data_IF_948715147490
#
_entry.id   IF_948715147490
#
_cell.length_a   1.000
_cell.length_b   1.000
_cell.length_c   1.000
_cell.angle_alpha   90.00
_cell.angle_beta   90.00
_cell.angle_gamma   90.00
#
_symmetry.space_group_name_H-M   'P 1'
#
loop_
_entity.id
_entity.type
_entity.pdbx_description
1 polymer ?
#
# COMPACT_ATOMS: atom_id res chain seq x y z
N UNK A 1 34.24 19.67 -48.28
CA UNK A 1 32.61 19.60 -48.48
C UNK A 1 32.51 18.94 -47.74
N UNK A 2 32.54 18.94 -46.07
CA UNK A 2 32.22 19.65 -45.20
C UNK A 2 30.81 18.21 -44.10
N UNK A 3 31.16 17.91 -43.70
CA UNK A 3 30.96 17.65 -42.57
C UNK A 3 29.34 17.77 -41.91
N UNK A 4 28.95 16.12 -41.17
CA UNK A 4 29.44 15.99 -39.90
C UNK A 4 28.72 14.41 -39.02
N UNK A 5 29.38 13.51 -38.78
CA UNK A 5 29.73 13.61 -37.59
C UNK A 5 28.94 13.78 -36.36
N UNK A 6 29.33 12.28 -35.85
CA UNK A 6 28.95 11.82 -34.55
C UNK A 6 27.71 12.36 -33.24
N UNK A 7 26.81 11.57 -33.40
CA UNK A 7 26.99 11.44 -31.63
C UNK A 7 26.43 10.07 -31.23
N UNK A 8 27.11 8.93 -30.90
CA UNK A 8 26.42 8.03 -29.68
C UNK A 8 26.52 8.77 -28.90
N UNK A 9 24.89 8.38 -27.64
CA UNK A 9 25.03 9.04 -26.17
C UNK A 9 23.37 8.99 -25.50
N UNK A 10 23.19 8.05 -24.37
CA UNK A 10 22.86 7.82 -23.65
C UNK A 10 21.41 8.46 -23.65
N UNK A 11 20.75 7.15 -23.71
CA UNK A 11 19.38 6.44 -23.40
C UNK A 11 19.51 6.09 -21.79
N UNK A 12 20.84 6.40 -21.28
CA UNK A 12 21.17 5.20 -19.69
C UNK A 12 21.31 6.19 -18.45
N UNK A 13 20.61 7.33 -18.33
CA UNK A 13 20.68 8.01 -16.97
C UNK A 13 18.90 8.38 -16.59
N UNK A 14 18.19 7.61 -16.03
CA UNK A 14 16.85 8.20 -15.07
C UNK A 14 16.52 7.42 -13.71
N UNK A 15 16.93 6.24 -13.98
CA UNK A 15 16.61 5.04 -13.29
C UNK A 15 17.48 4.87 -11.86
N UNK A 16 18.62 5.37 -12.36
CA UNK A 16 20.07 5.62 -10.93
C UNK A 16 19.72 6.81 -9.76
N UNK A 17 19.24 7.60 -10.87
CA UNK A 17 19.13 9.27 -9.57
C UNK A 17 17.71 8.58 -8.36
N UNK A 18 16.51 7.71 -9.26
CA UNK A 18 15.30 7.46 -8.15
C UNK A 18 16.28 6.45 -7.15
N UNK A 19 17.11 5.58 -7.55
CA UNK A 19 17.62 4.59 -6.73
C UNK A 19 18.84 5.58 -5.52
N UNK A 20 19.41 6.29 -6.37
CA UNK A 20 20.02 7.30 -4.84
C UNK A 20 19.22 7.80 -4.20
N UNK A 21 18.47 8.58 -4.93
CA UNK A 21 17.15 9.31 -4.13
C UNK A 21 17.02 8.52 -3.04
N UNK A 22 16.87 6.96 -3.09
CA UNK A 22 16.30 6.11 -2.08
C UNK A 22 17.05 5.54 -0.54
N UNK A 23 18.84 5.58 -1.80
CA UNK A 23 19.52 4.96 -0.72
C UNK A 23 20.42 6.14 0.01
N UNK A 24 20.14 7.16 -0.64
CA UNK A 24 21.35 8.42 0.01
C UNK A 24 20.37 9.12 1.94
N UNK A 25 19.30 8.49 1.95
CA UNK A 25 18.85 9.08 2.97
C UNK A 25 19.06 8.21 4.49
N UNK A 26 20.04 7.50 4.29
CA UNK A 26 20.90 6.40 5.42
C UNK A 26 22.03 6.67 6.01
N UNK A 27 22.96 7.90 5.53
CA UNK A 27 24.24 7.93 6.03
C UNK A 27 24.77 9.15 6.16
N UNK A 28 24.85 10.03 8.02
CA UNK A 28 25.85 11.39 7.65
C UNK A 28 26.85 10.70 8.94
N UNK A 29 28.32 11.38 8.49
CA UNK A 29 29.26 11.49 9.83
C UNK A 29 29.37 12.63 9.58
N UNK A 30 29.28 13.21 11.26
CA UNK A 30 29.71 14.37 11.76
C UNK A 30 31.21 14.49 11.42
N UNK A 31 32.17 15.82 11.03
CA UNK A 31 32.78 16.36 12.30
C UNK A 31 32.88 18.15 12.09
N UNK A 32 32.18 18.64 13.20
CA UNK A 32 32.55 19.82 13.80
C UNK A 32 32.86 21.27 12.85
N UNK A 33 32.46 22.25 13.28
CA UNK A 33 33.17 23.77 13.04
C UNK A 33 32.20 25.06 13.07
N UNK A 34 31.44 25.08 13.96
CA UNK A 34 31.52 26.43 14.54
C UNK A 34 30.63 27.88 13.24
N UNK A 35 29.51 28.03 13.92
CA UNK A 35 28.87 29.83 14.55
C UNK A 35 27.96 30.54 13.73
N UNK A 36 26.97 30.75 14.32
CA UNK A 36 25.93 31.58 13.87
C UNK A 36 24.64 31.19 13.19
N UNK A 37 23.72 31.26 14.35
CA UNK A 37 22.15 31.89 13.40
C UNK A 37 21.79 33.17 13.86
N UNK A 38 20.66 33.36 14.22
CA UNK A 38 19.48 33.18 12.87
C UNK A 38 18.67 33.97 12.10
N UNK A 39 17.81 33.41 11.00
CA UNK A 39 16.75 33.41 10.48
C UNK A 39 16.08 32.57 9.52
N UNK A 40 15.08 32.55 9.95
CA UNK A 40 14.13 31.66 9.35
C UNK A 40 13.50 31.64 8.09
N UNK A 41 14.01 30.18 7.40
CA UNK A 41 12.23 30.61 5.80
C UNK A 41 12.68 28.76 5.71
N UNK A 42 11.21 29.07 5.18
CA UNK A 42 10.77 27.17 4.83
C UNK A 42 11.42 26.87 3.77
N UNK A 43 11.57 25.57 3.89
CA UNK A 43 12.10 24.74 2.67
C UNK A 43 13.17 23.44 2.30
N UNK A 44 11.67 22.76 3.22
CA UNK A 44 12.10 21.25 2.88
C UNK A 44 10.73 20.30 3.28
N UNK A 45 9.96 20.36 1.87
CA UNK A 45 9.05 19.69 1.80
C UNK A 45 8.76 19.07 0.18
N UNK A 46 9.47 20.04 -0.95
CA UNK A 46 9.32 19.94 -1.87
C UNK A 46 9.67 18.36 -2.76
N UNK A 47 10.49 17.67 -2.41
CA UNK A 47 11.34 16.82 -3.18
C UNK A 47 10.66 15.73 -3.10
N UNK A 48 9.84 15.36 -2.24
CA UNK A 48 8.83 14.01 -1.80
C UNK A 48 7.85 14.18 -2.78
N UNK A 49 6.78 15.02 -2.71
CA UNK A 49 5.62 15.71 -3.66
C UNK A 49 5.92 15.97 -5.01
N UNK A 50 7.66 16.08 -4.98
CA UNK A 50 7.55 15.85 -6.76
C UNK A 50 7.78 14.92 -7.81
N UNK A 51 8.30 14.15 -6.49
CA UNK A 51 8.99 12.66 -7.36
C UNK A 51 7.83 11.76 -7.24
N UNK A 52 6.59 11.74 -6.80
CA UNK A 52 5.27 10.72 -6.71
C UNK A 52 4.59 11.68 -7.44
N UNK A 53 4.48 13.01 -7.86
CA UNK A 53 3.69 13.67 -8.99
C UNK A 53 4.18 13.62 -10.44
N UNK A 54 5.74 13.21 -10.30
CA UNK A 54 6.57 12.73 -11.22
C UNK A 54 6.27 11.79 -12.06
N UNK A 55 5.68 10.79 -11.32
CA UNK A 55 5.59 9.05 -11.20
C UNK A 55 4.13 9.09 -11.76
N UNK A 56 3.31 9.90 -11.34
CA UNK A 56 1.74 10.08 -11.71
C UNK A 56 1.73 10.98 -12.71
N UNK A 57 2.23 11.92 -13.39
CA UNK A 57 2.23 12.51 -14.92
C UNK A 57 2.96 11.76 -15.59
N UNK A 58 4.14 10.77 -15.54
CA UNK A 58 4.11 9.96 -16.48
C UNK A 58 3.21 8.63 -17.12
N UNK A 59 2.18 8.04 -16.06
CA UNK A 59 1.35 7.42 -16.53
C UNK A 59 0.03 8.14 -17.16
N UNK A 60 -0.48 9.47 -17.04
CA UNK A 60 -1.24 10.14 -17.64
C UNK A 60 -1.32 10.46 -18.88
N UNK A 61 -0.23 10.39 -19.32
CA UNK A 61 0.18 11.07 -21.58
C UNK A 61 -0.37 9.82 -21.92
N UNK A 62 -0.87 8.89 -22.03
CA UNK A 62 -1.66 7.97 -22.48
C UNK A 62 -3.15 7.63 -22.69
N UNK A 63 -3.95 8.63 -23.17
CA UNK A 63 -5.31 8.12 -23.74
C UNK A 63 -5.88 9.44 -24.85
N UNK A 64 -5.42 9.54 -25.84
CA UNK A 64 -6.75 9.95 -27.08
C UNK A 64 -6.55 9.18 -28.57
N UNK A 65 -7.37 8.13 -28.64
CA UNK A 65 -7.86 8.50 -30.14
C UNK A 65 -9.34 7.93 -29.74
N UNK A 66 -10.35 7.97 -30.57
CA UNK A 66 -11.78 8.10 -30.57
C UNK A 66 -12.29 6.51 -31.20
N UNK A 67 -13.13 5.89 -31.39
CA UNK A 67 -13.91 4.65 -31.77
C UNK A 67 -14.50 5.10 -33.07
N UNK A 68 -13.81 3.86 -33.78
CA UNK A 68 -14.62 3.37 -35.40
C UNK A 68 -15.67 2.33 -35.06
N UNK A 69 -17.18 2.58 -35.24
CA UNK A 69 -17.87 1.64 -35.33
C UNK A 69 -18.32 0.67 -36.45
N UNK A 70 -18.61 -0.60 -36.72
CA UNK A 70 -19.04 -1.50 -37.50
C UNK A 70 -20.16 -2.41 -36.74
N UNK A 71 -20.95 -3.65 -37.56
CA UNK A 71 -22.17 -3.52 -36.76
C UNK A 71 -22.49 -4.62 -36.01
N UNK A 72 -23.55 -4.91 -35.60
CA UNK A 72 -24.71 -5.76 -35.01
C UNK A 72 -25.32 -6.81 -35.84
N UNK A 73 -24.45 -8.24 -35.91
CA UNK A 73 -25.27 -9.42 -36.13
C UNK A 73 -25.99 -10.40 -35.30
N UNK A 74 -26.75 -10.97 -34.96
CA UNK A 74 -27.44 -11.78 -34.04
C UNK A 74 -27.88 -13.17 -34.51
N UNK A 75 -27.32 -13.92 -33.69
CA UNK A 75 -27.53 -15.26 -33.61
C UNK A 75 -26.82 -16.36 -32.56
N UNK A 76 -28.04 -16.48 -32.03
CA UNK A 76 -27.81 -17.10 -30.60
C UNK A 76 -28.19 -18.66 -30.80
N UNK A 77 -27.01 -19.74 -30.07
CA UNK A 77 -26.72 -21.14 -30.05
C UNK A 77 -26.05 -21.40 -28.52
N UNK A 78 -26.53 -22.22 -27.80
CA UNK A 78 -25.91 -22.71 -26.51
C UNK A 78 -24.72 -23.28 -26.97
N UNK A 79 -23.53 -22.49 -25.84
CA UNK A 79 -22.50 -23.47 -25.87
C UNK A 79 -21.80 -22.82 -24.16
N UNK A 80 -21.27 -23.92 -23.86
CA UNK A 80 -20.22 -23.81 -22.23
C UNK A 80 -18.75 -24.04 -23.05
N UNK A 81 -18.48 -22.64 -22.90
CA UNK A 81 -16.83 -22.35 -23.08
C UNK A 81 -16.28 -21.91 -21.72
N UNK A 82 -16.25 -22.50 -20.45
CA UNK A 82 -15.17 -22.76 -19.55
C UNK A 82 -13.54 -23.34 -20.17
N UNK A 83 -12.86 -22.25 -20.75
CA UNK A 83 -11.10 -22.96 -21.53
C UNK A 83 -10.67 -23.60 -20.32
N UNK A 84 -10.64 -25.09 -20.79
CA UNK A 84 -9.98 -26.01 -19.31
C UNK A 84 -8.69 -25.37 -19.32
N UNK A 85 -8.55 -24.95 -17.83
CA UNK A 85 -6.82 -24.55 -17.74
C UNK A 85 -6.42 -25.98 -17.46
N UNK A 86 -5.59 -26.62 -17.89
CA UNK A 86 -4.46 -27.56 -17.56
C UNK A 86 -4.44 -27.77 -16.27
N UNK A 87 -4.39 -28.83 -14.92
CA UNK A 87 -4.15 -28.37 -13.86
C UNK A 87 -2.71 -28.37 -13.38
N UNK A 88 -1.69 -28.70 -14.64
CA UNK A 88 -0.26 -28.73 -14.31
C UNK A 88 0.61 -27.15 -14.79
N UNK A 89 0.02 -26.31 -15.50
CA UNK A 89 0.32 -25.25 -16.01
C UNK A 89 0.25 -24.35 -14.41
N UNK A 90 -1.38 -24.67 -13.89
CA UNK A 90 -1.58 -24.03 -12.22
C UNK A 90 0.12 -24.18 -11.62
N UNK A 91 0.88 -25.69 -11.39
CA UNK A 91 1.18 -26.41 -10.51
C UNK A 91 3.05 -25.67 -10.32
N UNK A 92 3.24 -25.07 -12.08
CA UNK A 92 4.48 -24.42 -12.88
C UNK A 92 4.42 -23.29 -11.89
N UNK A 93 3.61 -22.69 -12.45
CA UNK A 93 2.91 -21.14 -11.93
C UNK A 93 3.42 -20.37 -10.68
N UNK A 94 2.56 -21.71 -9.37
CA UNK A 94 2.89 -21.57 -8.00
C UNK A 94 4.36 -22.18 -7.40
N UNK A 95 4.97 -22.66 -8.48
CA UNK A 95 6.30 -23.48 -8.31
C UNK A 95 7.52 -22.36 -8.28
N UNK A 96 6.77 -21.56 -9.16
CA UNK A 96 7.90 -19.89 -10.09
C UNK A 96 8.09 -19.33 -8.65
N UNK A 97 6.57 -19.26 -8.24
CA UNK A 97 6.08 -18.09 -7.25
C UNK A 97 6.97 -18.14 -5.79
N UNK A 98 6.84 -19.70 -5.19
CA UNK A 98 7.34 -19.84 -4.34
C UNK A 98 8.85 -19.66 -4.41
N UNK A 99 9.37 -19.94 -5.44
CA UNK A 99 10.85 -20.14 -5.49
C UNK A 99 11.35 -18.12 -5.55
N UNK A 100 10.66 -17.69 -6.51
CA UNK A 100 10.95 -16.28 -6.69
C UNK A 100 11.13 -15.80 -4.71
N UNK A 101 9.46 -15.87 -4.10
CA UNK A 101 9.73 -15.63 -3.02
C UNK A 101 11.21 -16.55 -2.11
N UNK A 102 11.40 -17.35 -2.26
CA UNK A 102 12.47 -18.09 -1.17
C UNK A 102 14.09 -17.06 -2.00
N UNK A 103 13.97 -16.72 -3.31
CA UNK A 103 15.06 -15.85 -3.40
C UNK A 103 14.80 -14.89 -2.96
N UNK A 104 13.79 -13.71 -2.98
CA UNK A 104 13.74 -13.15 -1.95
C UNK A 104 14.04 -12.80 -0.43
N UNK A 105 14.07 -13.99 0.06
CA UNK A 105 13.90 -14.29 1.53
C UNK A 105 15.62 -14.52 1.63
N UNK A 106 16.43 -15.41 0.89
CA UNK A 106 17.76 -15.05 1.11
C UNK A 106 18.27 -14.20 0.27
N UNK A 107 17.91 -13.41 -0.78
CA UNK A 107 18.98 -12.07 -0.76
C UNK A 107 18.18 -11.30 -1.14
N UNK A 108 18.19 -10.78 0.43
CA UNK A 108 17.15 -9.55 0.73
C UNK A 108 18.00 -8.23 -0.21
N UNK A 109 18.82 -7.90 -0.38
CA UNK A 109 19.37 -7.10 -0.87
C UNK A 109 18.75 -6.77 -2.82
N UNK A 110 17.98 -8.17 -3.34
CA UNK A 110 17.29 -8.09 -4.13
C UNK A 110 16.09 -8.05 -4.51
N UNK A 111 15.31 -8.40 -3.13
CA UNK A 111 14.05 -7.43 -2.83
C UNK A 111 13.83 -6.48 -2.58
N UNK A 112 14.85 -5.19 -2.12
CA UNK A 112 15.06 -4.03 -2.01
C UNK A 112 15.12 -3.29 -3.15
N UNK A 113 16.43 -3.78 -4.06
CA UNK A 113 16.83 -2.66 -5.81
C UNK A 113 16.23 -3.38 -6.71
N UNK A 114 16.06 -4.23 -6.95
CA UNK A 114 14.68 -4.91 -8.00
C UNK A 114 14.15 -5.67 -7.79
N UNK A 115 13.14 -5.82 -6.48
CA UNK A 115 11.90 -6.72 -6.24
C UNK A 115 10.46 -6.15 -6.71
N UNK A 116 10.44 -4.72 -6.61
CA UNK A 116 9.41 -3.79 -7.32
C UNK A 116 9.63 -4.23 -8.41
N UNK A 117 10.62 -4.07 -9.54
CA UNK A 117 10.22 -4.08 -10.10
C UNK A 117 10.25 -5.40 -11.33
N UNK A 118 10.75 -6.48 -10.42
CA UNK A 118 10.46 -7.69 -11.11
C UNK A 118 8.91 -8.01 -10.65
N UNK A 119 8.52 -7.77 -9.55
CA UNK A 119 6.87 -7.73 -9.49
C UNK A 119 6.29 -6.98 -10.10
N UNK A 120 6.39 -6.18 -10.74
CA UNK A 120 5.57 -5.26 -11.44
C UNK A 120 5.67 -5.74 -12.99
N UNK A 121 6.82 -6.32 -13.64
CA UNK A 121 7.30 -6.80 -14.83
C UNK A 121 6.28 -8.06 -14.64
N UNK A 122 5.72 -9.04 -13.73
CA UNK A 122 5.24 -9.71 -13.89
C UNK A 122 3.93 -9.68 -13.97
N UNK A 123 3.43 -8.66 -13.30
CA UNK A 123 2.46 -8.22 -13.61
C UNK A 123 1.60 -7.93 -14.86
N UNK A 124 2.39 -7.44 -15.17
CA UNK A 124 2.50 -6.68 -16.76
C UNK A 124 1.61 -8.06 -17.90
N UNK A 125 3.17 -9.36 -17.83
CA UNK A 125 3.07 -10.37 -18.77
C UNK A 125 2.56 -11.54 -18.09
N UNK A 126 1.42 -11.49 -16.90
CA UNK A 126 0.70 -12.23 -15.89
C UNK A 126 -0.78 -12.08 -15.50
N UNK A 127 -1.62 -12.78 -14.68
CA UNK A 127 -2.30 -12.02 -14.55
C UNK A 127 -2.38 -12.01 -12.63
N UNK A 128 -2.41 -10.51 -12.77
CA UNK A 128 -1.83 -9.85 -11.84
C UNK A 128 -2.92 -10.92 -10.29
N UNK A 129 -3.76 -10.43 -10.20
CA UNK A 129 -5.05 -11.13 -9.50
C UNK A 129 -4.34 -12.64 -9.15
N UNK A 130 -3.88 -13.40 -9.57
CA UNK A 130 -3.39 -14.50 -9.71
C UNK A 130 -2.01 -15.00 -8.87
N UNK A 131 -0.79 -13.40 -9.29
CA UNK A 131 0.10 -12.96 -8.39
C UNK A 131 0.07 -12.76 -6.82
N UNK A 132 -1.17 -12.11 -6.63
CA UNK A 132 -1.06 -11.32 -5.58
C UNK A 132 -1.63 -12.17 -4.65
N UNK A 133 -2.84 -13.21 -5.23
CA UNK A 133 -3.33 -14.38 -4.65
C UNK A 133 -2.22 -15.23 -4.16
N UNK A 134 -1.47 -15.95 -4.89
CA UNK A 134 -0.36 -16.75 -4.49
C UNK A 134 1.17 -16.52 -3.66
N UNK A 135 1.24 -15.04 -3.85
CA UNK A 135 2.39 -14.14 -2.96
C UNK A 135 1.60 -14.16 -1.50
N UNK A 136 0.51 -14.19 -1.67
CA UNK A 136 -0.11 -13.61 -0.39
C UNK A 136 -0.49 -15.45 0.58
N UNK A 137 -0.85 -16.06 0.09
CA UNK A 137 -0.87 -17.55 0.26
C UNK A 137 0.55 -18.48 0.85
N UNK A 138 1.84 -18.20 -0.10
CA UNK A 138 2.60 -18.30 0.64
C UNK A 138 2.98 -17.71 1.50
N UNK A 139 3.39 -16.07 1.69
CA UNK A 139 3.43 -15.53 2.73
C UNK A 139 2.71 -15.73 4.06
N UNK A 140 1.58 -16.40 3.96
CA UNK A 140 1.22 -16.91 5.61
C UNK A 140 1.52 -17.67 5.92
N UNK A 141 2.38 -18.77 5.14
CA UNK A 141 3.02 -19.92 5.72
C UNK A 141 4.87 -19.32 5.78
N UNK A 142 5.12 -17.82 5.79
CA UNK A 142 6.39 -17.53 6.13
C UNK A 142 7.14 -17.58 7.69
N UNK A 143 7.71 -18.32 7.51
CA UNK A 143 8.23 -18.52 9.15
C UNK A 143 9.70 -17.25 9.37
N UNK A 144 10.00 -15.95 8.62
CA UNK A 144 10.75 -15.43 8.77
C UNK A 144 10.01 -13.74 8.44
N UNK A 145 9.44 -13.81 10.14
CA UNK A 145 8.41 -12.83 10.20
C UNK A 145 9.38 -11.09 9.22
N UNK A 146 10.22 -10.97 9.52
CA UNK A 146 10.84 -9.93 9.01
C UNK A 146 11.02 -9.67 7.57
N UNK A 147 11.09 -10.64 6.84
CA UNK A 147 11.41 -10.94 5.60
C UNK A 147 9.41 -10.88 4.99
N UNK A 148 8.69 -11.53 5.61
CA UNK A 148 7.24 -11.43 5.52
C UNK A 148 6.95 -10.00 5.29
N UNK A 149 6.89 -9.03 6.33
CA UNK A 149 6.69 -7.67 6.64
C UNK A 149 7.14 -6.92 5.46
N UNK A 150 8.54 -7.03 5.30
CA UNK A 150 9.40 -6.32 4.09
C UNK A 150 8.39 -6.79 3.03
N UNK A 151 8.14 -8.05 2.28
CA UNK A 151 7.88 -8.32 1.42
C UNK A 151 6.04 -7.74 0.85
N UNK A 152 5.45 -8.12 2.09
CA UNK A 152 4.24 -7.57 2.28
C UNK A 152 4.19 -5.69 2.46
N UNK A 153 5.20 -5.05 2.75
CA UNK A 153 5.24 -3.93 2.31
C UNK A 153 5.69 -3.34 0.99
N UNK A 154 6.56 -4.18 0.32
CA UNK A 154 6.82 -3.90 -1.47
C UNK A 154 5.49 -4.17 -1.83
N UNK A 155 4.52 -5.22 -1.52
CA UNK A 155 3.85 -5.78 -2.52
C UNK A 155 2.50 -4.48 -2.50
N UNK A 156 2.10 -3.96 -1.11
CA UNK A 156 1.18 -2.72 -0.83
C UNK A 156 1.85 -1.20 -1.63
N UNK A 157 3.37 -1.34 -1.59
CA UNK A 157 3.60 -0.13 -2.24
C UNK A 157 3.26 -0.18 -4.23
N UNK A 158 3.54 -1.53 -4.18
CA UNK A 158 3.48 -1.99 -5.90
C UNK A 158 1.86 -1.57 -6.38
N UNK A 159 0.91 -1.99 -5.26
CA UNK A 159 -0.69 -2.65 -5.32
C UNK A 159 -1.55 -1.19 -5.40
N UNK A 160 -0.71 0.02 -4.65
CA UNK A 160 -1.24 1.15 -4.87
C UNK A 160 -0.77 2.50 -5.74
N UNK A 161 0.62 2.08 -6.15
CA UNK A 161 1.08 3.04 -6.91
C UNK A 161 1.37 2.43 -8.49
N UNK A 162 1.53 1.25 -8.86
CA UNK A 162 1.45 0.86 -9.76
C UNK A 162 0.55 1.13 -11.09
N UNK A 163 0.90 1.40 -12.10
CA UNK A 163 -0.64 1.59 -13.16
C UNK A 163 -0.95 0.73 -14.14
N UNK A 164 -0.57 -0.10 -13.66
CA UNK A 164 -0.63 -1.94 -14.19
C UNK A 164 -1.39 -2.57 -13.19
N UNK A 165 -1.77 -2.22 -12.07
CA UNK A 165 -2.63 -2.77 -11.05
C UNK A 165 -4.02 -2.02 -11.08
N UNK A 166 -4.00 -1.19 -12.23
CA UNK A 166 -5.58 0.27 -11.91
C UNK A 166 -6.95 -1.22 -11.95
N UNK A 167 -7.00 -2.04 -12.55
CA UNK A 167 -8.05 -2.81 -12.94
C UNK A 167 -8.01 -3.78 -11.31
N UNK A 168 -7.19 -4.21 -10.77
CA UNK A 168 -7.28 -5.13 -9.82
C UNK A 168 -7.67 -3.76 -8.59
N UNK A 169 -7.17 -2.95 -8.34
CA UNK A 169 -7.29 -2.13 -7.32
C UNK A 169 -8.80 -1.77 -7.68
N UNK A 170 -9.56 -1.46 -8.72
CA UNK A 170 -10.82 -1.02 -8.82
C UNK A 170 -11.65 -2.38 -8.17
N UNK A 171 -11.31 -3.87 -8.79
CA UNK A 171 -11.65 -4.64 -8.52
C UNK A 171 -12.11 -4.78 -6.69
N UNK A 172 -10.73 -4.37 -6.12
CA UNK A 172 -10.84 -4.73 -4.62
C UNK A 172 -11.17 -3.58 -4.21
N UNK A 173 -11.46 -2.69 -4.40
CA UNK A 173 -12.29 -1.24 -4.23
C UNK A 173 -14.25 -1.52 -3.65
N UNK A 174 -14.37 -2.37 -4.89
CA UNK A 174 -15.73 -2.49 -5.12
C UNK A 174 -16.24 -3.86 -3.94
N UNK A 175 -15.46 -4.63 -3.94
CA UNK A 175 -15.89 -6.00 -3.58
C UNK A 175 -17.21 -6.54 -3.51
N UNK A 176 -17.31 -6.43 -5.36
CA UNK A 176 -19.00 -6.59 -5.70
C UNK A 176 -18.62 -8.18 -5.76
N UNK A 177 -17.58 -8.87 -6.45
CA UNK A 177 -17.65 -10.35 -6.24
C UNK A 177 -16.85 -11.08 -5.38
N UNK A 178 -17.34 -12.49 -5.58
CA UNK A 178 -16.91 -13.59 -4.35
C UNK A 178 -15.42 -13.46 -4.64
N UNK A 179 -14.76 -13.57 -5.91
CA UNK A 179 -13.56 -13.47 -6.03
C UNK A 179 -12.12 -11.82 -5.27
N UNK A 180 -13.61 -11.10 -5.51
CA UNK A 180 -12.39 -9.91 -5.17
C UNK A 180 -12.57 -9.89 -3.12
N UNK A 181 -13.41 -10.81 -2.82
CA UNK A 181 -13.69 -10.72 -1.56
C UNK A 181 -12.60 -11.62 -1.00
N UNK A 182 -12.20 -12.75 -1.62
CA UNK A 182 -11.65 -13.84 -1.14
C UNK A 182 -9.79 -13.47 -1.40
N UNK A 183 -10.01 -12.57 -2.54
CA UNK A 183 -8.50 -12.13 -2.72
C UNK A 183 -8.61 -11.36 -1.69
N UNK A 184 -8.92 -10.02 -1.36
CA UNK A 184 -8.80 -9.03 0.34
C UNK A 184 -8.96 -9.91 1.13
N UNK A 185 -9.20 -11.18 1.57
CA UNK A 185 -9.16 -12.21 2.91
C UNK A 185 -7.99 -12.52 2.68
N UNK A 186 -7.71 -13.35 1.42
CA UNK A 186 -5.82 -13.76 1.36
C UNK A 186 -4.90 -12.35 1.68
N UNK A 187 -5.23 -11.78 1.00
CA UNK A 187 -4.32 -10.50 1.30
C UNK A 187 -4.36 -10.13 2.23
N UNK A 188 -5.55 -9.89 3.26
CA UNK A 188 -5.97 -9.40 4.42
C UNK A 188 -4.92 -10.29 5.21
N UNK A 189 -5.30 -11.43 5.36
CA UNK A 189 -4.31 -12.38 6.14
C UNK A 189 -2.99 -12.19 6.59
N UNK A 190 -2.36 -11.89 5.10
CA UNK A 190 -0.57 -12.07 4.93
C UNK A 190 -0.52 -10.50 5.14
N UNK A 191 -1.28 -9.32 4.96
CA UNK A 191 -0.96 -8.12 4.94
C UNK A 191 -1.07 -7.97 6.93
N UNK A 192 -1.28 -8.76 7.90
CA UNK A 192 -1.09 -8.60 8.70
C UNK A 192 0.33 -8.79 9.59
N UNK A 193 1.52 -8.80 8.86
CA UNK A 193 2.27 -8.67 9.25
C UNK A 193 3.12 -7.56 9.18
N UNK A 194 2.38 -6.57 8.92
CA UNK A 194 2.86 -5.36 9.02
C UNK A 194 1.37 -4.47 8.96
N UNK A 195 1.49 -4.03 9.99
CA UNK A 195 -0.20 -3.23 10.38
C UNK A 195 -0.41 -2.53 9.81
N UNK A 196 0.65 -1.26 9.12
CA UNK A 196 0.35 -0.26 8.34
C UNK A 196 -0.24 -0.32 6.82
N UNK A 197 0.52 -1.34 6.55
CA UNK A 197 0.03 -1.89 5.30
C UNK A 197 -1.48 -2.75 5.07
N UNK A 198 -1.82 -3.22 6.74
CA UNK A 198 -3.50 -3.75 6.44
C UNK A 198 -3.99 -2.63 6.46
N UNK A 199 -4.00 -1.44 7.62
CA UNK A 199 -4.88 0.25 7.27
C UNK A 199 -5.20 0.50 5.75
N UNK A 200 -3.81 0.07 5.98
CA UNK A 200 -3.95 0.71 3.72
C UNK A 200 -4.67 0.16 2.95
N UNK A 201 -4.91 -0.92 2.84
CA UNK A 201 -5.73 -2.12 2.19
C UNK A 201 -7.43 -2.08 2.79
N UNK A 202 -7.26 -1.71 4.05
CA UNK A 202 -8.38 -0.75 4.60
C UNK A 202 -9.17 -0.09 4.01
N UNK A 203 -8.29 0.84 3.99
CA UNK A 203 -8.58 2.59 3.60
C UNK A 203 -8.92 1.86 1.49
N UNK A 204 -8.11 1.22 0.73
CA UNK A 204 -8.21 0.90 -0.07
C UNK A 204 -9.75 -0.04 -1.03
N UNK A 205 -10.20 -0.58 0.00
CA UNK A 205 -11.18 -1.31 -0.15
C UNK A 205 -12.27 -0.66 0.46
N UNK A 206 -12.20 0.70 0.98
CA UNK A 206 -13.37 1.18 1.71
C UNK A 206 -14.46 1.01 2.72
N UNK A 207 -13.52 0.39 3.90
CA UNK A 207 -13.85 -0.88 5.16
C UNK A 207 -13.56 0.29 6.17
N UNK A 208 -13.75 1.80 6.61
CA UNK A 208 -13.41 2.63 7.15
C UNK A 208 -13.78 2.26 8.73
N UNK A 209 -14.74 1.64 8.99
CA UNK A 209 -15.15 1.03 10.38
C UNK A 209 -14.05 -0.21 10.71
N UNK A 210 -13.89 -1.17 9.81
CA UNK A 210 -12.64 -1.79 10.37
C UNK A 210 -11.12 -1.65 10.37
N UNK A 211 -10.79 -0.26 9.50
CA UNK A 211 -9.44 0.73 9.81
C UNK A 211 -9.60 1.09 11.21
N UNK A 212 -10.86 1.49 11.65
CA UNK A 212 -11.24 2.74 12.88
C UNK A 212 -10.51 1.23 13.84
N UNK A 213 -11.41 0.51 13.73
CA UNK A 213 -10.92 -0.62 14.80
C UNK A 213 -10.06 -1.43 15.00
N UNK A 214 -8.76 -1.22 13.77
CA UNK A 214 -7.06 -1.60 13.63
C UNK A 214 -6.67 -0.70 14.36
N UNK A 215 -6.98 0.26 13.87
CA UNK A 215 -6.24 1.80 14.50
C UNK A 215 -6.51 2.07 16.30
N UNK A 216 -7.76 1.36 16.76
CA UNK A 216 -7.31 1.20 18.16
C UNK A 216 -6.45 0.29 18.58
N UNK A 217 -5.96 -0.85 17.75
CA UNK A 217 -5.06 -1.67 18.35
C UNK A 217 -3.86 -1.72 17.99
N UNK A 218 -3.75 -0.08 17.59
CA UNK A 218 -1.78 0.33 17.91
C UNK A 218 -1.40 0.83 18.74
N UNK A 219 -2.79 1.21 19.46
CA UNK A 219 -2.24 1.82 20.89
C UNK A 219 -1.30 0.56 21.90
N UNK A 220 -1.62 -0.30 21.05
CA UNK A 220 -1.43 -1.99 22.34
C UNK A 220 -0.04 -2.41 21.78
N UNK A 221 0.36 -1.96 20.21
CA UNK A 221 1.40 -1.77 19.68
C UNK A 221 2.99 -1.21 20.51
N UNK A 222 3.69 -2.22 20.31
CA UNK A 222 5.11 -1.65 20.09
C UNK A 222 5.50 -0.23 19.75
N UNK A 223 5.57 0.87 19.49
CA UNK A 223 5.40 2.01 18.96
C UNK A 223 7.34 1.98 18.60
N UNK A 224 7.65 2.02 17.20
CA UNK A 224 8.97 1.79 17.00
C UNK A 224 9.23 2.79 15.83
N UNK A 225 10.92 3.28 15.53
CA UNK A 225 10.99 4.54 14.39
C UNK A 225 10.29 4.10 12.80
N UNK A 226 10.50 2.40 12.66
CA UNK A 226 10.38 2.00 11.69
C UNK A 226 8.46 1.99 11.47
N UNK A 227 7.71 1.65 12.38
CA UNK A 227 6.61 2.04 12.56
C UNK A 227 6.05 3.29 12.25
N UNK A 228 5.92 4.54 12.70
CA UNK A 228 6.04 5.58 12.89
C UNK A 228 6.45 6.03 11.25
N UNK A 229 7.52 5.97 10.75
CA UNK A 229 7.94 5.81 9.54
C UNK A 229 6.60 5.41 8.10
N UNK A 230 6.76 4.29 8.55
CA UNK A 230 5.47 4.01 7.93
C UNK A 230 4.32 4.89 7.84
N UNK A 231 3.61 4.41 9.21
CA UNK A 231 2.57 6.08 9.28
C UNK A 231 2.58 7.47 8.22
N UNK A 232 3.75 7.74 8.99
CA UNK A 232 4.08 8.73 7.56
C UNK A 232 3.57 8.74 6.35
N UNK A 233 4.02 7.57 5.93
CA UNK A 233 4.03 7.18 4.65
C UNK A 233 2.86 7.64 4.17
N UNK A 234 1.65 6.20 5.02
CA UNK A 234 0.77 6.24 4.56
C UNK A 234 -0.35 7.41 4.80
N UNK A 235 0.07 8.29 5.37
CA UNK A 235 -0.75 9.85 5.23
C UNK A 235 0.31 10.99 4.51
N UNK A 236 1.06 10.27 3.69
CA UNK A 236 1.79 11.13 2.40
C UNK A 236 0.72 10.42 1.56
N UNK A 237 0.30 9.42 1.22
CA UNK A 237 0.01 8.33 0.35
C UNK A 237 -1.66 8.92 0.34
N UNK A 238 -2.67 8.94 1.56
CA UNK A 238 -3.64 9.45 1.62
C UNK A 238 -4.07 11.00 0.90
N UNK A 239 -3.02 11.98 0.97
CA UNK A 239 -2.70 13.30 -0.04
C UNK A 239 -2.43 12.59 -1.79
N UNK A 240 -2.18 11.71 -2.08
CA UNK A 240 -1.92 11.24 -3.60
C UNK A 240 -3.11 10.85 -4.20
N UNK A 241 -3.44 11.11 -5.42
CA UNK A 241 -4.21 10.60 -6.25
C UNK A 241 -5.23 9.56 -5.74
N UNK A 242 -4.05 8.37 -5.96
CA UNK A 242 -4.64 6.86 -4.98
C UNK A 242 -6.18 7.50 -4.53
N UNK A 243 -6.18 8.01 -3.48
CA UNK A 243 -7.06 8.40 -2.47
C UNK A 243 -7.72 9.38 -2.72
N UNK A 244 -7.89 10.24 -3.19
CA UNK A 244 -8.93 10.91 -4.21
C UNK A 244 -10.57 10.68 -3.60
N UNK A 245 -10.76 9.48 -4.03
CA UNK A 245 -11.93 9.23 -3.59
C UNK A 245 -12.31 8.74 -1.78
N UNK A 246 -11.32 9.10 -1.02
CA UNK A 246 -11.41 8.83 0.46
C UNK A 246 -11.56 10.51 0.58
N UNK A 247 -10.70 11.11 0.00
CA UNK A 247 -11.00 12.91 0.53
C UNK A 247 -11.94 13.29 -0.05
N UNK A 248 -12.80 13.38 -1.05
CA UNK A 248 -14.12 13.40 -1.38
C UNK A 248 -15.19 12.69 -0.76
N UNK A 249 -15.07 11.71 0.06
CA UNK A 249 -15.35 10.90 1.24
C UNK A 249 -15.32 11.51 2.41
N UNK A 250 -14.68 12.66 2.48
CA UNK A 250 -14.54 13.38 3.93
C UNK A 250 -15.42 14.19 4.00
N UNK A 251 -16.16 14.87 2.62
CA UNK A 251 -17.48 15.65 2.83
C UNK A 251 -18.64 15.44 3.34
N UNK A 252 -18.88 13.69 2.98
CA UNK A 252 -19.96 13.40 3.54
C UNK A 252 -19.67 12.69 4.90
N UNK A 253 -19.45 13.61 6.02
CA UNK A 253 -19.05 12.98 8.02
C UNK A 253 -20.34 12.01 8.04
N UNK A 254 -21.74 12.34 7.69
CA UNK A 254 -23.28 11.66 8.11
C UNK A 254 -22.65 10.39 7.58
N UNK A 255 -22.39 9.89 6.12
CA UNK A 255 -22.51 8.45 6.26
C UNK A 255 -21.11 7.69 5.99
N UNK A 256 -19.89 8.58 6.25
CA UNK A 256 -18.85 7.98 6.57
C UNK A 256 -17.92 8.39 7.96
N UNK A 257 -18.92 8.62 9.26
CA UNK A 257 -18.06 8.98 10.65
C UNK A 257 -16.62 8.11 11.20
N UNK A 258 -16.80 7.07 10.63
CA UNK A 258 -15.69 6.33 10.74
C UNK A 258 -14.58 6.68 10.07
N UNK A 259 -14.31 7.22 9.13
CA UNK A 259 -13.43 7.38 8.43
C UNK A 259 -12.59 8.74 8.98
N UNK A 260 -13.32 9.64 9.74
CA UNK A 260 -12.49 10.66 10.28
C UNK A 260 -11.93 10.03 11.46
N UNK A 261 -12.50 9.48 12.50
CA UNK A 261 -12.47 8.68 13.30
C UNK A 261 -11.05 8.26 13.04
N UNK A 262 -11.01 7.26 11.84
CA UNK A 262 -10.15 6.53 11.66
C UNK A 262 -8.71 7.68 11.37
N UNK A 263 -9.18 8.57 10.40
CA UNK A 263 -8.08 9.42 10.34
C UNK A 263 -7.24 10.35 11.63
N UNK A 264 -8.07 10.77 12.66
CA UNK A 264 -7.85 11.20 13.98
C UNK A 264 -6.81 10.47 14.54
N UNK A 265 -7.58 8.97 15.02
CA UNK A 265 -6.72 7.87 15.39
C UNK A 265 -5.30 7.91 14.53
N UNK A 266 -4.90 8.26 13.41
CA UNK A 266 -3.77 8.19 12.83
C UNK A 266 -2.84 9.47 13.06
N UNK A 267 -3.74 10.75 13.40
CA UNK A 267 -3.18 11.76 13.76
C UNK A 267 -2.66 11.75 15.22
N UNK A 268 -3.39 11.32 16.17
CA UNK A 268 -3.15 10.95 18.01
C UNK A 268 -1.76 9.75 17.85
N UNK A 269 -1.51 9.03 16.54
CA UNK A 269 -0.51 8.53 16.84
C UNK A 269 0.93 8.61 16.49
N UNK A 270 0.79 9.88 15.54
CA UNK A 270 2.09 10.28 14.96
C UNK A 270 2.76 11.88 16.07
N UNK A 271 4.02 11.39 16.14
CA UNK A 271 5.19 12.69 16.42
C UNK A 271 4.48 14.04 15.80
N UNK A 272 4.88 14.91 16.51
CA UNK A 272 4.71 16.44 15.74
C UNK A 272 5.64 16.59 14.42
N UNK A 273 5.23 15.55 13.16
CA UNK A 273 6.20 15.56 11.91
C UNK A 273 5.19 16.18 10.91
N UNK A 274 6.18 16.96 9.80
CA UNK A 274 5.31 16.85 9.01
C UNK A 274 4.04 16.15 8.61
N UNK A 275 3.86 15.23 8.35
CA UNK A 275 2.58 14.11 8.27
C UNK A 275 1.67 14.64 8.93
N UNK A 276 1.97 15.01 10.72
CA UNK A 276 0.82 15.13 11.51
C UNK A 276 0.04 16.72 10.88
N UNK A 277 1.02 17.75 10.71
CA UNK A 277 0.82 19.03 10.09
C UNK A 277 -0.18 18.79 9.07
N UNK A 278 0.30 17.87 7.83
CA UNK A 278 -0.68 17.78 6.65
C UNK A 278 -1.61 17.17 6.85
N UNK A 279 -2.12 15.99 7.73
CA UNK A 279 -3.38 15.51 7.88
C UNK A 279 -4.14 16.12 9.21
N UNK A 280 -3.30 17.10 9.82
CA UNK A 280 -4.42 17.92 10.48
C UNK A 280 -4.85 19.24 9.70
N UNK A 281 -4.21 19.81 8.41
CA UNK A 281 -4.40 21.07 7.94
C UNK A 281 -6.32 20.20 6.80
N UNK A 282 -5.57 18.83 6.37
CA UNK A 282 -6.98 18.12 5.55
C UNK A 282 -7.82 18.28 6.67
N UNK A 283 -7.82 17.74 7.54
CA UNK A 283 -9.02 17.69 8.30
C UNK A 283 -9.74 18.61 8.75
N UNK A 284 -9.02 19.73 9.04
CA UNK A 284 -9.36 21.25 9.47
C UNK A 284 -10.24 21.91 8.10
N UNK A 285 -10.18 21.10 6.80
CA UNK A 285 -10.83 21.40 5.78
C UNK A 285 -12.09 20.77 5.73
N UNK A 286 -12.44 19.72 6.85
CA UNK A 286 -13.69 19.12 6.81
C UNK A 286 -15.02 19.37 7.10
N UNK A 287 -15.85 20.05 6.50
CA UNK A 287 -17.05 20.92 6.74
C UNK A 287 -17.20 20.56 8.33
N UNK A 288 -17.72 21.41 9.43
CA UNK A 288 -18.22 21.05 10.81
C UNK A 288 -19.47 20.13 10.27
N UNK A 289 -19.54 19.06 10.87
CA UNK A 289 -20.71 18.35 10.85
C UNK A 289 -22.44 19.60 11.28
N UNK A 290 -22.12 20.70 11.98
CA UNK A 290 -22.96 21.15 12.25
C UNK A 290 -23.69 22.02 10.96
N UNK A 291 -22.74 22.51 10.42
CA UNK A 291 -22.70 23.35 9.59
C UNK A 291 -23.18 23.09 8.35
N UNK A 292 -23.36 21.43 8.38
CA UNK A 292 -24.34 20.84 7.20
C UNK A 292 -25.38 20.15 7.69
N UNK A 293 -25.75 20.67 8.57
CA UNK A 293 -27.23 20.52 9.60
C UNK A 293 -28.27 21.80 8.32
N UNK A 294 -27.82 21.97 7.39
CA UNK A 294 -28.75 22.52 6.46
C UNK A 294 -30.51 22.22 6.29
N UNK A 295 -31.75 22.11 6.91
CA UNK A 295 -32.50 21.28 7.11
C UNK A 295 -32.99 20.20 5.74
N UNK A 296 -33.05 19.18 5.68
CA UNK A 296 -33.60 17.85 5.18
C UNK A 296 -34.25 17.21 6.18
N UNK A 297 -35.34 17.56 7.04
CA UNK A 297 -36.22 16.70 7.35
C UNK A 297 -36.99 16.26 6.31
N UNK A 298 -36.63 15.07 5.30
CA UNK A 298 -37.56 14.34 4.58
C UNK A 298 -37.06 13.49 3.65
N UNK A 299 -37.58 11.35 4.53
CA UNK A 299 -37.19 11.13 3.13
C UNK A 299 -35.84 9.73 3.61
N UNK A 300 -35.92 9.07 3.87
CA UNK A 300 -34.61 7.89 4.20
C UNK A 300 -34.31 7.89 2.70
N UNK A 301 -33.43 8.70 1.82
CA UNK A 301 -32.93 8.41 0.81
C UNK A 301 -32.03 6.72 0.77
N UNK A 302 -32.15 6.15 0.06
CA UNK A 302 -31.79 4.78 -0.32
C UNK A 302 -30.45 4.48 -0.18
N UNK A 303 -30.11 4.35 1.07
CA UNK A 303 -29.19 3.72 1.37
C UNK A 303 -28.54 2.52 0.31
N UNK A 304 -27.69 3.14 0.31
CA UNK A 304 -26.55 2.01 -0.73
C UNK A 304 -26.24 1.07 0.27
N UNK A 305 -27.22 0.11 0.58
CA UNK A 305 -27.34 -0.89 1.33
C UNK A 305 -26.06 -1.57 0.31
N UNK A 306 -24.86 -2.53 0.05
CA UNK A 306 -24.13 -2.81 -0.65
C UNK A 306 -25.01 -4.17 0.09
N UNK A 307 -25.73 -5.36 -0.82
CA UNK A 307 -26.56 -6.05 -0.62
C UNK A 307 -25.89 -7.42 0.05
N UNK A 308 -26.12 -7.70 1.10
CA UNK A 308 -25.99 -8.74 1.80
C UNK A 308 -26.08 -9.66 1.22
N UNK A 309 -24.62 -10.10 0.67
CA UNK A 309 -24.35 -11.66 0.22
C UNK A 309 -23.05 -12.01 0.42
N UNK A 310 -22.64 -13.13 1.22
CA UNK A 310 -21.02 -13.33 1.75
C UNK A 310 -20.37 -12.40 2.53
N UNK A 311 -21.02 -12.16 3.31
CA UNK A 311 -20.00 -11.47 4.86
C UNK A 311 -18.20 -11.90 4.99
N UNK A 312 -18.16 -10.78 5.10
CA UNK A 312 -16.51 -11.30 5.76
C UNK A 312 -16.54 -11.18 6.79
N UNK A 313 -15.85 -11.75 7.49
CA UNK A 313 -15.96 -11.96 8.61
C UNK A 313 -14.65 -11.28 9.20
N UNK A 314 -14.98 -9.60 9.90
CA UNK A 314 -14.21 -8.71 10.01
C UNK A 314 -13.73 -8.86 11.53
N UNK A 315 -14.62 -9.74 12.31
CA UNK A 315 -13.78 -10.77 13.73
C UNK A 315 -13.25 -11.00 13.81
N UNK A 316 -12.90 -12.41 12.77
CA UNK A 316 -12.27 -12.88 12.96
C UNK A 316 -10.66 -12.78 12.04
N UNK A 317 -10.69 -11.30 11.06
CA UNK A 317 -9.88 -11.08 10.06
C UNK A 317 -8.94 -10.16 11.60
N UNK A 318 -9.82 -9.58 12.87
CA UNK A 318 -9.21 -8.74 14.04
C UNK A 318 -8.27 -9.67 14.64
N UNK A 319 -9.02 -10.78 14.92
CA UNK A 319 -8.43 -11.93 15.74
C UNK A 319 -7.24 -12.92 15.31
N UNK A 320 -7.25 -12.76 14.07
CA UNK A 320 -5.76 -13.33 13.28
C UNK A 320 -4.88 -12.01 13.19
N UNK A 321 -5.03 -10.68 12.83
CA UNK A 321 -4.28 -9.28 13.16
C UNK A 321 -3.56 -9.33 14.47
N UNK A 322 -4.64 -9.51 15.52
CA UNK A 322 -3.84 -9.49 17.10
C UNK A 322 -3.03 -10.85 17.21
N UNK A 323 -3.49 -12.09 16.58
CA UNK A 323 -2.31 -13.08 16.67
C UNK A 323 -0.96 -12.74 16.00
N UNK A 324 -1.26 -12.02 14.46
CA UNK A 324 0.28 -12.44 14.03
C UNK A 324 0.73 -11.06 14.61
N UNK A 325 0.57 -9.91 15.00
CA UNK A 325 1.24 -8.70 15.33
C UNK A 325 1.82 -9.74 16.96
N UNK A 326 1.17 -10.45 17.74
CA UNK A 326 2.01 -10.75 19.03
C UNK A 326 3.02 -11.77 18.40
N UNK A 327 2.66 -13.06 17.79
CA UNK A 327 4.04 -13.21 17.41
C UNK A 327 5.53 -12.67 17.15
N UNK A 328 4.85 -11.38 16.35
CA UNK A 328 6.08 -9.72 15.69
C UNK A 328 6.40 -9.61 17.58
N UNK A 329 5.71 -9.00 17.98
CA UNK A 329 6.87 -9.15 19.65
C UNK A 329 6.97 -9.90 20.14
N UNK A 330 6.65 -11.09 20.45
CA UNK A 330 7.38 -12.30 21.33
C UNK A 330 8.68 -12.25 20.38
N UNK A 331 8.81 -12.48 19.19
CA UNK A 331 10.19 -12.60 18.36
C UNK A 331 10.92 -11.42 18.40
N UNK A 332 10.40 -10.63 18.73
CA UNK A 332 11.38 -9.26 18.96
C UNK A 332 12.11 -9.24 20.17
N UNK A 333 10.98 -9.61 21.00
CA UNK A 333 11.31 -9.54 23.09
C UNK A 333 12.82 -10.98 22.95
N UNK A 334 12.23 -12.43 22.23
CA UNK A 334 13.52 -13.33 22.24
C UNK A 334 14.72 -13.11 21.59
N UNK A 335 14.60 -12.14 20.50
CA UNK A 335 16.07 -11.20 19.80
C UNK A 335 16.83 -10.69 20.55
N UNK A 336 15.86 -10.06 21.24
CA UNK A 336 16.60 -8.89 22.31
C UNK A 336 17.22 -9.40 23.43
N UNK A 337 16.27 -10.28 24.00
CA UNK A 337 17.07 -11.29 25.43
C UNK A 337 18.19 -12.03 25.05
N UNK A 338 18.04 -12.88 24.05
CA UNK A 338 19.51 -13.72 23.27
C UNK A 338 20.34 -12.61 23.06
N UNK A 339 20.51 -11.08 22.90
CA UNK A 339 21.66 -10.00 22.15
C UNK A 339 22.19 -10.15 23.67
N UNK A 340 21.17 -9.74 24.82
CA UNK A 340 21.66 -9.14 26.43
C UNK A 340 22.49 -10.54 26.78
N UNK A 341 22.21 -11.62 26.33
CA UNK A 341 22.67 -13.24 27.11
C UNK A 341 24.47 -13.24 26.42
N UNK A 342 24.46 -12.97 25.20
CA UNK A 342 25.78 -12.89 24.46
C UNK A 342 26.73 -11.44 24.97
N UNK A 343 25.99 -10.40 25.22
CA UNK A 343 27.11 -9.52 25.83
C UNK A 343 27.33 -9.78 27.37
N UNK A 344 26.27 -10.47 28.01
CA UNK A 344 27.19 -10.97 29.25
C UNK A 344 28.13 -12.27 29.54
N UNK A 345 28.18 -13.18 28.29
CA UNK A 345 29.06 -14.07 28.35
C UNK A 345 30.46 -13.58 27.58
N UNK A 346 30.38 -12.18 26.44
CA UNK A 346 31.70 -11.32 26.41
C UNK A 346 32.40 -10.37 27.21
N UNK A 347 31.61 -10.06 28.45
CA UNK A 347 32.03 -9.36 29.64
C UNK A 347 32.55 -9.83 30.80
N UNK A 348 32.20 -11.30 30.92
CA UNK A 348 32.92 -12.22 31.92
C UNK A 348 33.75 -12.79 31.18
#
# INVERSE_FOLDING_TARGET
MEENSSTEGAAGYSWDLVSKAILTFGYSPDPAGHSQSPVEDAGYAAPLQSAYLKMLLAGLSCSHTAPGLCPVHSRGTKGLECSPSTPTMNSYFYKFMINLLKRFSTERKLLETRGAFIIRQLCLLLNAENIFHSMADILLREEDLKFASTMVHTLNTILLTSSELFQLRNQLKDLKTPESRNLFCCLYRSWCHNPVTTVSLCFLTQNYKHAYDLIQKFGDLEVTVDFLTEVDKLVQLIECPIFTYLRLQLLDVKNNPYLIKALYGLLMLLPQSSAFQLLSHRLQCVPNPELMQTTDNTKPSTSFKRTAASNIDYTELLQHFEKVQNKHLEARHQRAGRAEQLDRRVVL
#
